data_IF_069784454926
#
_entry.id   IF_069784454926
#
_cell.length_a   1.000
_cell.length_b   1.000
_cell.length_c   1.000
_cell.angle_alpha   90.00
_cell.angle_beta   90.00
_cell.angle_gamma   90.00
#
_symmetry.space_group_name_H-M   'P 1'
#
loop_
_entity.id
_entity.type
_entity.pdbx_description
1 polymer ?
#
# COMPACT_ATOMS: atom_id res chain seq x y z
N UNK A 1 13.24 -20.26 29.39
CA UNK A 1 12.61 -19.55 30.76
C UNK A 1 13.50 -17.98 31.24
N UNK A 2 13.27 -17.13 31.49
CA UNK A 2 13.49 -16.76 32.95
C UNK A 2 12.84 -14.86 32.76
N UNK A 3 12.08 -14.65 33.99
CA UNK A 3 10.83 -14.14 34.59
C UNK A 3 12.26 -12.75 35.12
N UNK A 4 11.47 -11.41 35.10
CA UNK A 4 11.88 -10.67 36.65
C UNK A 4 10.60 -9.18 36.16
N UNK A 5 9.81 -8.93 37.08
CA UNK A 5 9.49 -7.51 37.14
C UNK A 5 10.20 -7.00 38.16
N UNK A 6 10.34 -5.70 37.91
CA UNK A 6 10.69 -5.18 39.25
C UNK A 6 9.91 -3.73 39.46
N UNK A 7 9.14 -3.91 40.52
CA UNK A 7 8.13 -2.51 40.95
C UNK A 7 9.53 -2.04 41.30
N UNK A 8 9.52 -0.69 41.10
CA UNK A 8 10.19 0.86 41.42
C UNK A 8 9.42 1.81 42.70
N UNK A 9 9.55 1.62 43.63
CA UNK A 9 8.31 2.60 44.61
C UNK A 9 9.50 3.60 45.12
N UNK A 10 9.26 4.73 44.41
CA UNK A 10 9.75 6.28 44.60
C UNK A 10 8.98 7.28 44.94
N UNK A 11 9.30 7.64 46.83
CA UNK A 11 9.02 8.54 47.68
C UNK A 11 9.71 9.58 46.81
N UNK A 12 9.33 10.61 46.86
CA UNK A 12 9.92 11.77 46.57
C UNK A 12 10.82 12.64 45.51
N UNK A 13 9.75 13.80 44.72
CA UNK A 13 9.81 14.46 44.00
C UNK A 13 10.95 15.21 44.52
N UNK A 14 11.76 15.83 42.89
CA UNK A 14 11.23 16.53 41.36
C UNK A 14 12.23 16.05 40.32
N UNK A 15 11.62 15.54 39.57
CA UNK A 15 12.27 15.55 38.52
C UNK A 15 12.11 16.56 37.38
N UNK A 16 13.58 17.26 37.13
CA UNK A 16 13.91 18.01 36.32
C UNK A 16 13.17 17.31 35.02
N UNK A 17 12.14 18.04 34.29
CA UNK A 17 11.74 17.32 32.78
C UNK A 17 13.28 17.79 31.85
N UNK A 18 13.50 17.04 31.64
CA UNK A 18 13.93 17.23 29.92
C UNK A 18 13.60 16.86 29.07
N UNK A 19 12.42 17.55 28.70
CA UNK A 19 11.87 17.11 27.76
C UNK A 19 12.82 16.43 26.19
N UNK A 20 12.76 15.34 25.98
CA UNK A 20 13.54 14.73 24.71
C UNK A 20 12.95 15.85 24.06
N UNK A 21 14.00 16.66 23.47
CA UNK A 21 13.48 17.81 22.10
C UNK A 21 13.55 16.38 21.00
N UNK A 22 12.44 16.07 20.74
CA UNK A 22 12.14 14.89 19.46
C UNK A 22 11.70 15.85 18.40
N UNK A 23 12.57 16.65 18.36
CA UNK A 23 12.35 17.11 16.63
C UNK A 23 12.38 15.95 15.74
N UNK A 24 11.37 15.34 15.49
CA UNK A 24 10.81 14.75 14.22
C UNK A 24 10.16 15.85 13.48
N UNK A 25 11.09 15.97 12.79
CA UNK A 25 10.56 16.82 11.55
C UNK A 25 9.93 15.62 10.49
N UNK A 26 8.12 15.79 10.76
CA UNK A 26 7.59 14.85 10.42
C UNK A 26 7.10 15.67 9.05
N UNK A 27 8.36 14.78 8.13
CA UNK A 27 8.11 14.87 6.61
C UNK A 27 6.23 14.87 6.13
N UNK A 28 5.84 15.86 5.18
CA UNK A 28 4.55 15.80 5.04
C UNK A 28 4.41 14.71 4.28
N UNK A 29 3.74 13.37 4.38
CA UNK A 29 3.24 12.11 3.92
C UNK A 29 2.69 12.23 2.64
N UNK A 30 2.09 12.19 1.39
CA UNK A 30 1.23 12.01 0.49
C UNK A 30 0.88 10.65 0.22
N UNK A 31 -0.11 10.46 -0.10
CA UNK A 31 -0.65 9.38 -0.57
C UNK A 31 -0.10 9.01 -2.09
N UNK A 32 0.15 7.49 -2.51
CA UNK A 32 0.45 7.09 -3.40
C UNK A 32 -0.49 7.46 -4.75
N UNK A 33 -0.03 7.65 -5.87
CA UNK A 33 -1.16 7.31 -6.68
C UNK A 33 -1.10 6.42 -8.02
N UNK A 34 -1.53 5.50 -8.21
CA UNK A 34 -1.99 4.53 -9.20
C UNK A 34 -2.54 5.34 -10.26
N UNK A 35 -1.57 4.85 -11.81
CA UNK A 35 -1.79 4.89 -13.00
C UNK A 35 -2.14 3.39 -13.64
N UNK A 36 -2.74 3.40 -15.22
CA UNK A 36 -3.16 2.66 -16.32
C UNK A 36 -4.21 1.72 -15.53
N UNK A 37 -4.65 1.81 -14.43
CA UNK A 37 -5.99 0.80 -13.84
C UNK A 37 -7.56 1.07 -14.56
N UNK A 38 -7.47 2.04 -16.25
CA UNK A 38 -8.47 1.59 -16.73
C UNK A 38 -9.27 0.73 -16.86
N UNK A 39 -10.46 0.59 -17.27
CA UNK A 39 -10.93 -0.74 -18.02
C UNK A 39 -10.67 -1.00 -19.17
N UNK A 40 -10.84 -2.42 -19.40
CA UNK A 40 -10.31 -2.31 -20.48
C UNK A 40 -11.42 -3.81 -21.03
N UNK A 41 -11.16 -4.03 -22.60
CA UNK A 41 -11.90 -5.31 -22.92
C UNK A 41 -11.11 -5.92 -23.97
N UNK A 42 -10.87 -7.27 -23.58
CA UNK A 42 -9.96 -8.03 -24.68
C UNK A 42 -11.09 -9.56 -25.21
N UNK A 43 -10.39 -10.11 -25.75
CA UNK A 43 -10.90 -11.14 -26.80
C UNK A 43 -10.79 -12.33 -26.17
N UNK A 44 -11.38 -13.15 -26.45
CA UNK A 44 -11.42 -14.71 -25.79
C UNK A 44 -10.36 -15.22 -26.30
N UNK A 45 -9.70 -15.77 -25.42
CA UNK A 45 -8.45 -17.02 -25.45
C UNK A 45 -7.10 -16.21 -25.36
N UNK A 46 -7.05 -14.54 -25.06
CA UNK A 46 -6.07 -13.77 -25.53
C UNK A 46 -5.25 -14.13 -23.93
N UNK A 47 -3.78 -14.06 -24.30
CA UNK A 47 -3.43 -13.90 -23.00
C UNK A 47 -3.40 -12.42 -22.55
N UNK A 48 -3.44 -12.06 -21.29
CA UNK A 48 -3.44 -11.16 -20.42
C UNK A 48 -2.60 -10.90 -19.37
N UNK A 49 -1.80 -9.95 -19.39
CA UNK A 49 -0.92 -9.48 -17.85
C UNK A 49 -1.72 -8.02 -17.12
N UNK A 50 -1.87 -9.34 -16.04
CA UNK A 50 -2.79 -8.11 -15.07
C UNK A 50 -1.63 -6.64 -15.01
N UNK A 51 -0.54 -6.54 -14.51
CA UNK A 51 0.36 -5.37 -14.63
C UNK A 51 0.21 -4.87 -15.74
N UNK A 52 -0.06 -5.04 -16.59
CA UNK A 52 0.79 -4.47 -18.04
C UNK A 52 -0.10 -2.92 -18.28
N UNK A 53 0.39 -1.76 -18.13
CA UNK A 53 0.48 -0.60 -18.07
C UNK A 53 0.19 0.25 -16.60
N UNK A 54 0.19 -0.72 -15.66
CA UNK A 54 -0.18 -0.16 -14.35
C UNK A 54 0.85 0.29 -13.87
N UNK A 55 1.14 1.24 -13.29
CA UNK A 55 2.14 1.99 -12.49
C UNK A 55 1.90 2.86 -11.12
N UNK A 56 3.04 2.54 -10.06
CA UNK A 56 2.31 3.44 -9.04
C UNK A 56 3.61 4.42 -8.69
N UNK A 57 3.28 5.82 -8.02
CA UNK A 57 4.35 6.60 -8.01
C UNK A 57 3.46 7.67 -6.91
N UNK A 58 4.96 8.24 -5.86
CA UNK A 58 4.45 8.42 -4.57
C UNK A 58 5.54 10.11 -4.93
N UNK A 59 5.41 10.70 -4.26
CA UNK A 59 5.65 12.52 -4.01
C UNK A 59 6.77 12.42 -3.13
N UNK A 60 6.90 11.56 -2.10
CA UNK A 60 7.95 11.44 -1.30
C UNK A 60 8.93 10.06 -1.60
N UNK A 61 8.25 9.04 -1.80
CA UNK A 61 9.00 7.53 -1.95
C UNK A 61 9.12 6.88 -3.80
N UNK A 62 8.72 7.96 -4.40
CA UNK A 62 8.99 7.69 -5.75
C UNK A 62 8.60 6.72 -7.04
N UNK A 63 9.00 5.76 -7.55
CA UNK A 63 8.32 4.68 -8.32
C UNK A 63 8.08 3.83 -7.21
N UNK A 64 6.99 3.37 -7.33
CA UNK A 64 6.36 2.30 -5.97
C UNK A 64 5.46 1.27 -6.56
N UNK A 65 5.67 1.52 -8.24
CA UNK A 65 5.55 0.08 -9.07
C UNK A 65 5.75 -1.39 -8.72
N UNK A 66 6.99 -1.64 -8.37
CA UNK A 66 7.17 -2.76 -7.61
C UNK A 66 6.58 -3.11 -6.42
N UNK A 67 5.79 -2.33 -5.78
CA UNK A 67 5.42 -3.08 -4.45
C UNK A 67 3.40 -2.84 -4.53
N UNK A 68 3.09 -3.00 -6.10
CA UNK A 68 1.88 -3.01 -6.49
C UNK A 68 1.64 -4.47 -6.05
N UNK A 69 0.55 -4.51 -5.10
CA UNK A 69 -0.44 -6.11 -5.07
C UNK A 69 -1.81 -5.54 -5.40
N UNK A 70 -1.59 -7.02 -6.61
CA UNK A 70 -3.02 -7.54 -7.31
C UNK A 70 -3.75 -8.25 -6.59
N UNK A 71 -5.07 -8.16 -6.43
CA UNK A 71 -5.63 -9.08 -6.19
C UNK A 71 -7.18 -9.12 -7.22
N UNK A 72 -7.56 -10.73 -7.36
CA UNK A 72 -8.18 -11.15 -8.50
C UNK A 72 -7.18 -12.01 -9.73
N UNK A 73 -8.56 -12.48 -10.14
CA UNK A 73 -8.00 -13.42 -10.88
C UNK A 73 -9.17 -13.38 -12.25
N UNK A 74 -8.60 -13.56 -13.54
CA UNK A 74 -9.13 -13.56 -14.70
C UNK A 74 -9.39 -14.75 -15.27
N UNK A 75 -10.12 -15.43 -16.18
CA UNK A 75 -10.39 -16.34 -16.87
C UNK A 75 -10.37 -15.80 -18.22
N UNK A 76 -9.54 -16.18 -19.43
CA UNK A 76 -9.72 -15.12 -20.53
C UNK A 76 -10.53 -16.32 -21.40
N UNK A 77 -10.64 -17.49 -21.22
CA UNK A 77 -11.53 -18.44 -21.79
C UNK A 77 -13.15 -18.16 -22.33
N UNK A 78 -13.53 -17.47 -20.92
CA UNK A 78 -14.86 -17.30 -20.31
C UNK A 78 -15.05 -15.97 -20.68
N UNK A 79 -16.19 -15.56 -21.62
CA UNK A 79 -16.87 -14.37 -21.77
C UNK A 79 -17.25 -14.15 -20.04
N UNK A 80 -17.42 -12.93 -19.92
CA UNK A 80 -17.32 -11.97 -18.81
C UNK A 80 -16.69 -10.87 -18.13
N UNK A 81 -17.35 -10.60 -16.93
CA UNK A 81 -16.69 -8.96 -16.72
C UNK A 81 -15.98 -9.68 -15.27
N UNK A 82 -14.66 -9.41 -15.25
CA UNK A 82 -13.61 -9.61 -13.85
C UNK A 82 -13.06 -8.46 -13.43
N UNK A 83 -13.66 -8.18 -12.20
CA UNK A 83 -13.14 -7.36 -11.15
C UNK A 83 -11.40 -7.62 -10.44
N UNK A 84 -10.70 -6.90 -10.99
CA UNK A 84 -9.51 -6.88 -10.60
C UNK A 84 -9.22 -5.48 -9.40
N UNK A 85 -8.29 -5.84 -8.34
CA UNK A 85 -7.90 -4.69 -7.29
C UNK A 85 -6.60 -4.67 -7.10
N UNK A 86 -6.09 -3.41 -7.22
CA UNK A 86 -4.55 -3.21 -7.22
C UNK A 86 -4.59 -2.07 -5.69
N UNK A 87 -3.64 -2.86 -5.19
CA UNK A 87 -3.06 -1.97 -4.04
C UNK A 87 -1.64 -1.48 -3.77
N UNK A 88 -1.43 -0.75 -3.43
CA UNK A 88 -0.12 0.25 -3.66
C UNK A 88 -0.34 0.63 -1.54
N UNK A 89 0.96 0.55 -1.22
CA UNK A 89 1.53 1.02 0.39
C UNK A 89 2.95 2.12 0.19
N UNK A 90 2.88 2.86 0.51
CA UNK A 90 4.43 3.98 0.75
C UNK A 90 5.14 3.62 1.94
N UNK A 91 6.79 3.95 2.09
CA UNK A 91 6.89 3.31 3.12
C UNK A 91 6.91 4.07 4.47
N UNK A 92 5.49 4.83 4.69
CA UNK A 92 5.36 5.83 6.07
C UNK A 92 3.61 5.07 6.54
N UNK A 93 2.99 4.37 5.33
CA UNK A 93 2.06 3.76 5.51
C UNK A 93 0.77 3.98 5.20
N UNK A 94 1.08 5.07 4.48
CA UNK A 94 -0.52 5.60 3.33
C UNK A 94 -0.45 4.47 2.28
N UNK A 95 -1.59 4.77 1.80
CA UNK A 95 -2.07 3.10 1.18
C UNK A 95 -3.09 3.59 0.04
N UNK A 96 -3.14 3.83 -1.68
CA UNK A 96 -4.10 4.15 -1.93
C UNK A 96 -4.73 2.19 -2.96
N UNK A 97 -5.45 2.34 -3.88
CA UNK A 97 -6.78 1.12 -4.08
C UNK A 97 -7.05 1.29 -5.48
N UNK A 98 -7.14 0.81 -6.27
CA UNK A 98 -7.78 1.27 -8.06
C UNK A 98 -8.36 -0.31 -8.31
N UNK A 99 -9.48 -0.19 -8.69
CA UNK A 99 -10.27 -0.85 -9.42
C UNK A 99 -10.39 -1.08 -10.61
N UNK A 100 -10.30 -2.18 -11.83
CA UNK A 100 -9.80 -2.47 -13.07
C UNK A 100 -11.10 -3.09 -13.35
N UNK A 101 -11.58 -3.06 -14.10
CA UNK A 101 -12.92 -4.16 -14.76
C UNK A 101 -12.02 -4.54 -16.13
N UNK A 102 -12.06 -6.31 -16.43
CA UNK A 102 -11.48 -6.74 -17.73
C UNK A 102 -13.09 -7.02 -18.07
N UNK A 103 -13.21 -7.03 -19.04
CA UNK A 103 -14.34 -7.46 -20.04
C UNK A 103 -14.03 -8.84 -20.97
N UNK A 104 -14.18 -10.23 -21.21
CA UNK A 104 -13.76 -10.78 -22.32
C UNK A 104 -14.82 -10.70 -22.61
N UNK A 105 -14.32 -11.09 -23.94
CA UNK A 105 -15.76 -10.92 -25.52
C UNK A 105 -15.28 -11.73 -26.62
#
# INVERSE_FOLDING_TARGET
MNKLMQSLSALGVSATLVSPNLSAEATENSIPELKGTNDVIIDKGNNYNLLNGVRAYDKEDGDLTHKISVDGNINTEKEGKYKIEYTVEDSEGATNKSVRYIEVK
#
